data_IF_208150515571
#
_entry.id   IF_208150515571
#
_cell.length_a   1.000
_cell.length_b   1.000
_cell.length_c   1.000
_cell.angle_alpha   90.00
_cell.angle_beta   90.00
_cell.angle_gamma   90.00
#
_symmetry.space_group_name_H-M   'P 1'
#
loop_
_entity.id
_entity.type
_entity.pdbx_description
1 polymer ?
#
# COMPACT_ATOMS: atom_id res chain seq x y z
N UNK A 1 -19.51 12.10 24.74
CA UNK A 1 -19.27 10.81 24.06
C UNK A 1 -17.84 10.97 23.36
N UNK A 2 -17.10 10.34 23.46
CA UNK A 2 -16.19 10.50 22.21
C UNK A 2 -16.13 9.44 21.63
N UNK A 3 -16.28 9.53 20.47
CA UNK A 3 -16.66 8.58 19.22
C UNK A 3 -14.84 8.07 19.24
N UNK A 4 -14.25 7.20 19.77
CA UNK A 4 -13.04 6.36 19.35
C UNK A 4 -13.19 5.78 18.30
N UNK A 5 -12.62 6.69 17.50
CA UNK A 5 -12.82 6.32 15.94
C UNK A 5 -11.12 6.02 15.85
N UNK A 6 -11.18 4.49 16.24
CA UNK A 6 -9.85 3.44 16.04
C UNK A 6 -9.87 3.10 14.66
N UNK A 7 -9.25 3.91 13.71
CA UNK A 7 -9.22 4.07 12.54
C UNK A 7 -8.12 3.22 11.90
N UNK A 8 -8.71 1.76 12.13
CA UNK A 8 -8.43 0.48 11.80
C UNK A 8 -7.71 0.75 10.34
N UNK A 9 -6.60 1.80 9.97
CA UNK A 9 -5.87 1.65 8.99
C UNK A 9 -5.05 0.54 8.61
N UNK A 10 -5.35 -0.08 7.18
CA UNK A 10 -4.60 -1.04 6.60
C UNK A 10 -3.19 -0.96 6.59
N UNK A 11 -2.39 -1.27 7.50
CA UNK A 11 -0.73 -1.48 7.20
C UNK A 11 -0.24 -2.06 5.61
N UNK A 12 -0.04 -1.10 4.70
CA UNK A 12 0.50 -2.00 3.58
C UNK A 12 2.17 -1.81 3.73
N UNK A 13 2.54 -3.30 3.31
CA UNK A 13 4.32 -3.12 3.38
C UNK A 13 5.49 -2.31 2.81
N UNK A 14 6.09 -1.40 3.55
CA UNK A 14 6.61 0.24 2.88
C UNK A 14 7.64 -0.49 1.86
N UNK A 15 7.63 -2.19 1.80
CA UNK A 15 8.91 -2.03 0.18
C UNK A 15 7.16 -2.42 -1.05
N UNK A 16 6.22 -2.00 -0.88
CA UNK A 16 4.84 -2.58 -1.89
C UNK A 16 4.78 -1.59 -3.31
N UNK A 17 5.94 0.07 -2.77
CA UNK A 17 6.09 0.76 -3.64
C UNK A 17 7.28 0.87 -4.52
N UNK A 18 8.07 -0.30 -4.40
CA UNK A 18 9.51 -0.71 -5.44
C UNK A 18 9.00 -1.79 -5.78
N UNK A 19 7.56 -2.71 -5.57
CA UNK A 19 7.55 -4.14 -6.15
C UNK A 19 6.87 -3.56 -7.91
N UNK A 20 7.20 -4.03 -8.66
CA UNK A 20 7.23 -4.34 -10.01
C UNK A 20 5.72 -4.50 -10.74
N UNK A 21 5.61 -5.35 -9.79
CA UNK A 21 4.25 -5.95 -10.06
C UNK A 21 2.68 -4.79 -9.63
N UNK A 22 3.40 -4.57 -8.47
CA UNK A 22 2.29 -3.15 -8.36
C UNK A 22 2.39 -2.03 -8.71
N UNK A 23 3.49 -1.83 -9.31
CA UNK A 23 3.82 -0.74 -10.26
C UNK A 23 3.20 -0.71 -11.49
N UNK A 24 3.07 -1.90 -12.35
CA UNK A 24 3.00 -2.70 -13.50
C UNK A 24 1.37 -2.42 -13.33
N UNK A 25 0.10 -3.01 -12.14
CA UNK A 25 -0.57 -2.74 -12.27
C UNK A 25 -1.59 -1.71 -11.92
N UNK A 26 -0.77 -0.24 -11.17
CA UNK A 26 -1.25 0.86 -11.24
C UNK A 26 -1.39 1.84 -12.49
N UNK A 27 -0.50 1.27 -13.21
CA UNK A 27 -0.18 1.81 -14.34
C UNK A 27 -0.92 1.02 -15.34
N UNK A 28 -1.00 -0.06 -15.64
CA UNK A 28 -2.35 -0.79 -16.18
C UNK A 28 -3.75 -0.26 -15.70
N UNK A 29 -4.02 -0.64 -14.74
CA UNK A 29 -5.20 -0.74 -14.51
C UNK A 29 -5.10 -0.24 -12.90
N UNK A 30 -5.51 1.36 -12.80
CA UNK A 30 -5.13 2.37 -11.37
C UNK A 30 -6.32 1.81 -10.73
N UNK A 31 -7.97 1.41 -11.39
CA UNK A 31 -9.29 1.35 -10.80
C UNK A 31 -9.12 -0.15 -10.23
N UNK A 32 -8.63 -1.12 -10.66
CA UNK A 32 -8.11 -2.04 -10.28
C UNK A 32 -7.16 -2.28 -8.85
N UNK A 33 -6.31 -1.59 -8.88
CA UNK A 33 -5.64 -1.09 -7.77
C UNK A 33 -6.50 -0.24 -6.35
N UNK A 34 -6.81 0.10 -6.63
CA UNK A 34 -8.26 1.11 -5.91
C UNK A 34 -8.79 -0.08 -5.19
N UNK A 35 -9.74 -1.26 -5.85
CA UNK A 35 -10.67 -1.96 -5.31
C UNK A 35 -9.72 -3.05 -4.73
N UNK A 36 -8.35 -2.96 -5.08
CA UNK A 36 -7.77 -4.12 -4.04
C UNK A 36 -7.07 -3.67 -2.80
N UNK A 37 -7.25 -2.14 -2.60
CA UNK A 37 -6.93 -1.34 -1.39
C UNK A 37 -8.26 -1.40 -0.48
N UNK A 38 -9.57 -0.89 -1.10
CA UNK A 38 -10.38 -1.10 -0.23
C UNK A 38 -11.06 -2.13 0.03
N UNK A 39 -10.96 -3.36 -0.64
CA UNK A 39 -10.99 -4.97 -0.35
C UNK A 39 -10.24 -5.46 0.86
N UNK A 40 -9.20 -4.73 0.87
CA UNK A 40 -7.87 -4.67 2.35
C UNK A 40 -8.43 -4.41 3.44
N UNK A 41 -9.09 -2.80 2.92
CA UNK A 41 -9.59 -2.67 4.17
C UNK A 41 -11.28 -2.88 5.21
N UNK A 42 -12.19 -3.19 3.88
CA UNK A 42 -13.09 -4.38 3.96
C UNK A 42 -12.78 -5.61 4.87
N UNK A 43 -11.98 -6.24 4.64
CA UNK A 43 -11.32 -7.60 4.71
C UNK A 43 -11.03 -7.37 6.67
N UNK A 44 -9.69 -6.24 6.48
CA UNK A 44 -9.50 -5.84 8.61
C UNK A 44 -10.33 -5.17 9.39
N UNK A 45 -11.13 -4.81 8.74
CA UNK A 45 -12.75 -4.17 9.44
C UNK A 45 -13.56 -5.38 9.41
N UNK A 46 -13.73 -5.97 8.94
CA UNK A 46 -14.48 -6.88 8.82
C UNK A 46 -13.98 -8.65 9.69
N UNK A 47 -12.51 -8.72 9.92
CA UNK A 47 -11.86 -9.53 10.61
C UNK A 47 -12.30 -10.70 9.71
N UNK A 48 -12.05 -10.68 8.36
CA UNK A 48 -12.02 -11.73 7.14
C UNK A 48 -11.06 -11.82 6.29
N UNK A 49 -10.60 -13.03 5.23
CA UNK A 49 -9.88 -12.36 4.00
C UNK A 49 -10.98 -12.44 3.16
N UNK A 50 -12.10 -12.66 2.98
CA UNK A 50 -13.73 -12.68 1.44
C UNK A 50 -14.20 -11.44 1.66
N UNK A 51 -14.38 -11.74 0.67
CA UNK A 51 -15.63 -10.68 -0.23
C UNK A 51 -16.88 -11.54 -1.27
N UNK A 52 -17.94 -11.24 -1.08
CA UNK A 52 -18.64 -11.29 -2.38
C UNK A 52 -18.66 -10.63 -3.32
N UNK A 53 -19.61 -10.74 -4.49
CA UNK A 53 -19.53 -10.04 -5.63
C UNK A 53 -20.51 -8.49 -5.21
N UNK A 54 -21.28 -9.15 -4.49
CA UNK A 54 -22.33 -8.32 -4.01
C UNK A 54 -21.56 -6.90 -3.40
N UNK A 55 -20.96 -7.16 -2.27
CA UNK A 55 -20.09 -6.38 -2.14
C UNK A 55 -18.98 -5.23 -2.68
N UNK A 56 -18.14 -6.28 -3.42
CA UNK A 56 -17.14 -5.23 -4.63
C UNK A 56 -18.20 -4.84 -5.86
N UNK A 57 -19.07 -5.19 -6.46
CA UNK A 57 -19.91 -4.15 -6.95
C UNK A 57 -20.58 -3.02 -5.99
N UNK A 58 -21.43 -3.25 -5.06
CA UNK A 58 -21.57 -2.10 -4.20
C UNK A 58 -20.94 -0.85 -3.53
N UNK A 59 -19.84 -1.56 -3.34
CA UNK A 59 -18.73 -0.96 -2.16
C UNK A 59 -17.47 -0.34 -2.93
N UNK A 60 -16.95 -1.35 -3.69
CA UNK A 60 -15.71 -0.93 -4.42
C UNK A 60 -15.87 -0.61 -5.51
N UNK A 61 -17.11 -0.65 -6.10
CA UNK A 61 -17.66 0.26 -7.38
C UNK A 61 -17.30 -0.64 -8.43
N UNK A 62 -16.51 -1.90 -8.50
CA UNK A 62 -15.75 -2.97 -8.54
C UNK A 62 -15.90 -3.39 -10.29
N UNK A 63 -15.57 -3.63 -11.24
CA UNK A 63 -16.01 -3.83 -12.70
C UNK A 63 -15.53 -5.38 -12.71
N UNK A 64 -16.05 -5.85 -14.32
CA UNK A 64 -15.40 -7.31 -14.10
C UNK A 64 -14.06 -7.06 -14.70
N UNK A 65 -13.47 -6.19 -15.26
CA UNK A 65 -12.28 -6.05 -15.70
C UNK A 65 -11.34 -5.64 -14.87
N UNK A 66 -11.69 -4.84 -13.34
CA UNK A 66 -10.85 -4.96 -11.96
C UNK A 66 -10.68 -6.12 -11.76
N UNK A 67 -11.57 -7.20 -11.57
CA UNK A 67 -11.63 -8.70 -10.92
C UNK A 67 -10.54 -9.37 -11.67
N UNK A 68 -10.65 -9.57 -13.46
CA UNK A 68 -10.23 -9.88 -14.50
C UNK A 68 -8.99 -9.78 -14.43
N UNK A 69 -8.03 -8.59 -14.04
CA UNK A 69 -6.85 -7.68 -13.69
C UNK A 69 -5.96 -8.58 -12.45
N UNK A 70 -7.04 -7.47 -11.25
CA UNK A 70 -6.83 -8.46 -9.80
C UNK A 70 -6.52 -9.96 -9.79
N UNK A 71 -7.24 -10.52 -10.63
CA UNK A 71 -6.88 -12.59 -10.94
C UNK A 71 -5.76 -12.51 -11.23
N UNK A 72 -5.43 -12.06 -12.45
CA UNK A 72 -4.11 -11.82 -13.39
C UNK A 72 -3.30 -11.28 -12.85
N UNK A 73 -3.03 -10.22 -11.40
CA UNK A 73 -1.91 -10.36 -10.87
C UNK A 73 -1.94 -11.00 -9.86
N UNK A 74 -2.80 -12.12 -9.33
CA UNK A 74 -2.68 -12.70 -8.20
C UNK A 74 -2.85 -12.40 -6.89
N UNK A 75 -3.59 -11.19 -6.82
CA UNK A 75 -4.29 -10.29 -5.73
C UNK A 75 -5.72 -11.01 -5.25
N UNK A 76 -6.19 -11.53 -5.72
CA UNK A 76 -7.73 -12.34 -5.40
C UNK A 76 -7.74 -13.70 -6.04
N UNK A 77 -8.56 -14.35 -5.37
CA UNK A 77 -9.09 -16.21 -5.95
C UNK A 77 -10.22 -16.27 -5.00
N UNK A 78 -10.00 -17.69 -6.32
CA UNK A 78 -11.80 -17.55 -5.68
C UNK A 78 -12.00 -18.76 -4.11
N UNK A 79 -12.67 -19.06 -3.58
CA UNK A 79 -13.24 -19.67 -2.09
C UNK A 79 -14.25 -19.34 -1.70
N UNK A 80 -15.13 -21.27 -2.75
CA UNK A 80 -16.71 -21.06 -1.83
C UNK A 80 -17.52 -20.01 -1.96
N UNK A 81 -17.59 -19.67 -3.23
CA UNK A 81 -18.96 -18.59 -4.12
C UNK A 81 -18.13 -17.61 -3.77
N UNK A 82 -17.27 -17.13 -3.08
CA UNK A 82 -16.60 -15.45 -2.70
C UNK A 82 -15.24 -15.42 -3.47
N UNK A 83 -15.01 -14.37 -2.93
CA UNK A 83 -13.46 -13.38 -3.54
C UNK A 83 -12.58 -13.16 -2.11
N UNK A 84 -11.34 -14.65 -2.11
CA UNK A 84 -10.36 -14.24 -1.31
C UNK A 84 -9.42 -13.20 -1.84
N UNK A 85 -9.16 -12.16 -0.99
CA UNK A 85 -8.21 -11.06 -0.86
C UNK A 85 -6.35 -12.05 -0.49
N UNK A 86 -5.99 -11.87 -1.12
CA UNK A 86 -4.41 -11.80 -0.95
C UNK A 86 -3.65 -11.12 -0.52
N UNK A 87 -3.02 -10.68 1.19
CA UNK A 87 -2.24 -9.76 0.98
C UNK A 87 -0.65 -10.06 0.72
N UNK A 88 -0.23 -8.78 0.09
CA UNK A 88 1.03 -8.84 -0.38
C UNK A 88 2.28 -9.58 0.44
N UNK A 89 2.44 -10.69 0.47
CA UNK A 89 3.67 -10.96 0.96
C UNK A 89 4.89 -10.56 0.53
N UNK A 90 5.58 -9.35 1.06
CA UNK A 90 7.04 -9.54 0.53
C UNK A 90 8.02 -10.65 0.47
N UNK A 91 8.18 -11.06 -0.96
CA UNK A 91 9.56 -12.25 -1.26
C UNK A 91 10.23 -11.27 -0.78
N UNK A 92 11.67 -11.71 -0.12
CA UNK A 92 12.53 -11.24 0.40
C UNK A 92 13.45 -10.37 -0.52
N UNK A 93 12.60 -9.38 -0.73
CA UNK A 93 14.10 -8.33 -1.47
C UNK A 93 14.85 -8.19 -0.47
N UNK A 94 16.22 -9.13 -1.04
CA UNK A 94 17.54 -8.26 -0.92
C UNK A 94 17.03 -6.55 -0.92
N UNK A 95 17.19 -6.21 0.30
CA UNK A 95 17.53 -4.20 0.12
C UNK A 95 18.49 -3.84 -1.02
N UNK A 96 18.72 -3.74 -2.02
CA UNK A 96 19.70 -2.68 -2.49
C UNK A 96 20.42 -2.03 -1.82
N UNK A 97 21.59 -2.54 -0.82
CA UNK A 97 22.40 -1.73 -0.22
C UNK A 97 22.84 -0.50 -1.17
N UNK A 98 22.90 0.51 -1.24
CA UNK A 98 23.68 1.42 -1.96
C UNK A 98 25.08 1.94 -1.28
N UNK A 99 25.87 0.91 -2.09
CA UNK A 99 27.11 1.40 -1.84
C UNK A 99 27.69 2.52 -2.26
N UNK A 100 28.22 3.39 -1.23
CA UNK A 100 29.37 4.27 -1.57
C UNK A 100 30.24 4.03 -2.82
N UNK A 101 31.09 4.89 -3.72
CA UNK A 101 32.11 4.72 -4.77
C UNK A 101 33.13 3.67 -4.34
N UNK A 102 32.64 3.60 -2.27
CA UNK A 102 33.92 3.02 -1.64
C UNK A 102 33.30 1.51 -1.38
N UNK A 103 32.66 1.27 -1.24
CA UNK A 103 31.88 0.15 -1.08
C UNK A 103 31.36 -0.04 0.05
N UNK A 104 31.12 1.26 0.96
CA UNK A 104 30.46 1.02 2.41
C UNK A 104 28.70 0.87 2.42
N UNK A 105 27.87 0.26 2.98
CA UNK A 105 26.36 0.38 2.88
C UNK A 105 26.50 1.68 3.30
N UNK A 106 25.85 2.36 2.53
CA UNK A 106 25.13 4.03 3.14
C UNK A 106 24.08 3.50 4.38
N UNK A 107 24.15 4.01 5.62
CA UNK A 107 23.23 4.05 6.17
C UNK A 107 21.84 4.71 5.92
N UNK A 108 20.28 3.77 5.40
CA UNK A 108 19.51 4.77 5.14
C UNK A 108 19.16 5.82 6.08
N UNK A 109 19.27 6.75 6.44
CA UNK A 109 18.04 8.26 7.29
C UNK A 109 16.91 8.71 6.84
N UNK A 110 16.05 8.20 7.24
CA UNK A 110 15.01 8.68 6.57
C UNK A 110 14.80 10.35 6.49
N UNK A 111 14.25 10.71 5.62
CA UNK A 111 14.24 12.23 5.79
C UNK A 111 13.38 13.13 6.49
N UNK A 112 12.39 12.04 7.00
CA UNK A 112 11.74 12.59 8.32
C UNK A 112 12.52 13.26 9.85
N UNK A 113 13.49 12.85 9.85
CA UNK A 113 14.32 13.08 11.01
C UNK A 113 14.71 14.72 11.24
N UNK A 114 14.84 15.21 9.85
CA UNK A 114 15.32 16.60 10.20
C UNK A 114 14.56 17.91 10.00
N UNK A 115 12.99 17.58 10.66
CA UNK A 115 12.11 18.59 11.07
C UNK A 115 12.15 19.09 12.31
N UNK A 116 12.44 18.48 13.47
CA UNK A 116 12.29 18.37 14.71
C UNK A 116 13.36 19.11 15.65
N UNK A 117 14.81 19.82 14.87
CA UNK A 117 15.23 19.99 15.37
C UNK A 117 16.02 21.90 14.68
N UNK A 118 15.16 22.66 14.28
CA UNK A 118 15.67 24.17 14.71
C UNK A 118 14.53 25.54 13.98
N UNK A 119 14.12 25.52 15.20
CA UNK A 119 13.76 26.95 15.51
C UNK A 119 13.79 27.41 17.07
N UNK A 120 15.54 27.94 17.80
CA UNK A 120 15.59 28.44 18.37
C UNK A 120 16.60 29.53 18.50
N UNK A 121 16.46 30.11 17.18
CA UNK A 121 17.44 31.43 16.75
C UNK A 121 17.01 31.62 15.26
N UNK A 122 16.22 32.96 15.67
CA UNK A 122 15.70 33.63 14.98
C UNK A 122 16.43 34.27 13.55
N UNK A 123 16.80 34.32 12.11
CA UNK A 123 17.41 34.50 11.54
C UNK A 123 17.12 34.08 9.97
N UNK A 124 15.83 35.35 9.49
CA UNK A 124 14.93 34.64 8.03
C UNK A 124 16.24 35.02 7.28
N UNK A 125 17.05 34.07 6.83
CA UNK A 125 17.41 34.21 4.87
C UNK A 125 16.03 34.36 4.23
N UNK A 126 16.15 35.13 3.30
CA UNK A 126 15.54 35.55 1.97
C UNK A 126 15.90 35.15 1.43
N UNK A 127 15.91 34.42 -0.02
CA UNK A 127 16.45 34.25 -1.09
C UNK A 127 15.41 34.65 -1.86
N UNK A 128 16.32 35.51 -3.01
CA UNK A 128 15.76 36.71 -4.29
C UNK A 128 16.19 35.54 -5.21
#
# INVERSE_FOLDING_TARGET
>A
MVMNTNTRAVKLPSNLWYNEQFLQLAELNPHAFCVWLLALDYCAAHDTDTFTWFIAERFFQATQDDFQTLREFGLIGEADDKWRIRRFEPAVIEQPVCHDDDGEAVEFKPWYDKVSAQSADGSDVFLD
#
